data_IF_109666494511
#
_entry.id   IF_109666494511
#
_cell.length_a   1.000
_cell.length_b   1.000
_cell.length_c   1.000
_cell.angle_alpha   90.00
_cell.angle_beta   90.00
_cell.angle_gamma   90.00
#
_symmetry.space_group_name_H-M   'P 1'
#
loop_
_entity.id
_entity.type
_entity.pdbx_description
1 polymer ?
#
# COMPACT_ATOMS: atom_id res chain seq x y z
N UNK A 1 30.49 -0.97 -9.10
CA UNK A 1 30.10 -0.70 -7.11
C UNK A 1 29.89 0.53 -7.18
N UNK A 2 28.57 -0.01 -7.00
CA UNK A 2 27.39 1.65 -7.35
C UNK A 2 27.21 1.50 -5.97
N UNK A 3 27.78 2.84 -4.97
CA UNK A 3 28.01 2.93 -3.77
C UNK A 3 25.79 3.61 -3.53
N UNK A 4 25.20 3.39 -3.14
CA UNK A 4 23.90 3.19 -2.94
C UNK A 4 23.16 4.66 -2.49
N UNK A 5 22.19 4.63 -3.64
CA UNK A 5 21.14 6.20 -3.65
C UNK A 5 20.10 6.25 -2.62
N UNK A 6 19.89 4.68 -2.27
CA UNK A 6 19.16 4.74 -0.65
C UNK A 6 19.91 5.51 0.16
N UNK A 7 20.80 5.90 0.33
CA UNK A 7 21.50 6.87 1.60
C UNK A 7 21.50 8.32 1.48
N UNK A 8 20.82 9.12 0.62
CA UNK A 8 20.14 10.14 0.60
C UNK A 8 18.85 10.14 0.95
N UNK A 9 17.51 9.52 1.42
CA UNK A 9 16.31 9.57 1.32
C UNK A 9 16.66 9.99 3.22
N UNK A 10 16.60 11.27 2.93
CA UNK A 10 16.66 12.04 4.53
C UNK A 10 15.44 12.12 5.18
N UNK A 11 14.83 11.20 5.74
CA UNK A 11 13.21 11.32 6.01
C UNK A 11 13.54 11.81 7.71
N UNK A 12 13.67 12.46 7.97
CA UNK A 12 13.74 13.67 8.98
C UNK A 12 12.19 14.18 9.05
N UNK A 13 12.10 14.54 9.94
CA UNK A 13 10.10 14.18 10.43
C UNK A 13 9.38 15.01 9.85
N UNK A 14 9.90 15.98 9.29
CA UNK A 14 8.83 17.56 8.54
C UNK A 14 9.03 17.19 6.86
N UNK A 15 9.83 15.90 6.95
CA UNK A 15 10.28 15.95 5.45
C UNK A 15 9.43 14.66 4.39
N UNK A 16 8.80 13.34 6.12
CA UNK A 16 7.89 12.13 5.84
C UNK A 16 6.08 13.33 5.84
N UNK A 17 6.01 13.97 6.62
CA UNK A 17 4.94 14.62 6.43
C UNK A 17 4.46 15.35 5.65
N UNK A 18 4.99 16.10 5.02
CA UNK A 18 5.01 16.88 3.73
C UNK A 18 4.69 15.89 2.78
N UNK A 19 5.64 14.82 2.45
CA UNK A 19 5.52 14.01 1.73
C UNK A 19 3.94 13.10 1.06
N UNK A 20 4.37 12.66 2.62
CA UNK A 20 2.33 11.90 2.81
C UNK A 20 1.40 12.65 2.20
N UNK A 21 1.74 14.41 2.90
CA UNK A 21 0.12 15.08 2.27
C UNK A 21 0.15 15.52 0.50
N UNK A 22 1.62 15.10 0.25
CA UNK A 22 1.89 15.54 -1.71
C UNK A 22 1.29 14.26 -2.05
N UNK A 23 1.58 13.28 -1.41
CA UNK A 23 1.24 11.96 -2.10
C UNK A 23 -0.64 11.61 -1.65
N UNK A 24 -0.81 11.82 -0.60
CA UNK A 24 -2.82 11.78 -0.64
C UNK A 24 -3.17 13.08 -1.25
N UNK A 25 -2.58 14.00 -2.00
CA UNK A 25 -2.97 15.06 -2.93
C UNK A 25 -3.08 14.26 -4.47
N UNK A 26 -2.25 13.30 -4.51
CA UNK A 26 -1.87 13.07 -6.23
C UNK A 26 -2.58 11.59 -6.31
N UNK A 27 -3.05 11.08 -5.33
CA UNK A 27 -3.75 9.88 -5.30
C UNK A 27 -5.51 9.62 -5.88
N UNK A 28 -5.74 8.96 -7.01
CA UNK A 28 -6.32 9.15 -7.62
C UNK A 28 -7.98 7.90 -6.58
N UNK A 29 -8.84 8.51 -6.51
CA UNK A 29 -9.88 8.20 -6.20
C UNK A 29 -10.89 7.22 -7.07
N UNK A 30 -11.59 6.63 -6.57
CA UNK A 30 -12.61 5.74 -7.07
C UNK A 30 -13.50 6.04 -7.69
N UNK A 31 -14.40 7.12 -6.62
CA UNK A 31 -15.76 8.20 -6.64
C UNK A 31 -15.08 8.68 -7.98
N UNK A 32 -13.80 9.43 -7.67
CA UNK A 32 -14.19 10.42 -9.12
C UNK A 32 -13.32 9.41 -10.36
N UNK A 33 -12.96 8.38 -10.38
CA UNK A 33 -13.00 7.55 -11.82
C UNK A 33 -14.01 7.36 -12.46
N UNK A 34 -15.41 6.87 -11.61
CA UNK A 34 -16.32 6.54 -11.74
C UNK A 34 -17.49 8.04 -11.81
N UNK A 35 -17.33 9.04 -11.74
CA UNK A 35 -17.99 10.26 -11.92
C UNK A 35 -17.29 10.69 -13.05
N UNK A 36 -16.60 10.23 -13.75
CA UNK A 36 -16.26 10.79 -14.79
C UNK A 36 -15.91 9.62 -15.99
N UNK A 37 -16.21 8.44 -15.75
CA UNK A 37 -16.51 7.50 -16.50
C UNK A 37 -17.93 7.90 -17.15
N UNK A 38 -18.74 8.23 -16.47
CA UNK A 38 -20.29 8.84 -17.56
C UNK A 38 -19.90 10.02 -18.32
N UNK A 39 -18.71 10.47 -18.21
CA UNK A 39 -18.40 11.22 -19.24
C UNK A 39 -17.17 10.86 -20.20
N UNK A 40 -17.39 9.04 -20.19
CA UNK A 40 -16.65 8.35 -21.24
C UNK A 40 -16.83 8.49 -22.92
N UNK A 41 -17.52 9.49 -23.24
CA UNK A 41 -17.54 9.90 -24.34
C UNK A 41 -16.38 10.79 -24.79
N UNK A 42 -16.00 11.35 -23.59
CA UNK A 42 -15.12 12.77 -23.97
C UNK A 42 -13.65 11.92 -23.61
N UNK A 43 -13.61 10.53 -23.12
CA UNK A 43 -12.33 9.55 -22.50
C UNK A 43 -11.84 10.22 -21.29
N UNK A 44 -12.62 10.96 -20.07
CA UNK A 44 -12.15 12.21 -19.14
C UNK A 44 -11.90 10.88 -18.34
N UNK A 45 -12.38 9.62 -17.72
CA UNK A 45 -12.01 8.89 -17.33
C UNK A 45 -10.66 7.99 -17.34
N UNK A 46 -10.03 7.58 -18.89
CA UNK A 46 -8.73 7.74 -19.20
C UNK A 46 -7.73 8.43 -18.72
N UNK A 47 -8.19 9.89 -19.39
CA UNK A 47 -7.51 10.91 -19.52
C UNK A 47 -6.79 10.87 -17.75
N UNK A 48 -7.54 11.29 -16.80
CA UNK A 48 -7.85 10.98 -15.33
C UNK A 48 -6.37 9.94 -14.74
N UNK A 49 -6.79 8.43 -15.27
CA UNK A 49 -6.23 7.41 -15.15
C UNK A 49 -4.72 7.60 -15.91
N UNK A 50 -4.22 8.78 -16.39
CA UNK A 50 -3.51 9.00 -16.83
C UNK A 50 -2.57 8.26 -18.41
N UNK A 51 -4.05 7.97 -18.85
CA UNK A 51 -4.07 6.89 -20.15
C UNK A 51 -4.15 7.81 -21.32
N UNK A 52 -3.28 8.44 -21.91
CA UNK A 52 -3.71 8.89 -22.87
C UNK A 52 -3.79 8.56 -24.07
N UNK A 53 -3.74 7.74 -25.12
CA UNK A 53 -4.31 6.85 -25.99
C UNK A 53 -5.24 6.28 -26.15
N UNK A 54 -5.95 5.74 -24.53
CA UNK A 54 -7.27 5.23 -24.15
C UNK A 54 -8.29 6.63 -24.43
N UNK A 55 -7.78 7.99 -23.78
CA UNK A 55 -8.59 8.90 -24.24
C UNK A 55 -8.85 9.21 -25.29
N UNK A 56 -7.94 9.25 -26.07
CA UNK A 56 -7.77 9.99 -27.97
C UNK A 56 -8.55 8.63 -28.60
N UNK A 57 -8.98 7.18 -28.09
CA UNK A 57 -9.72 6.44 -28.93
C UNK A 57 -11.25 6.69 -28.38
N UNK A 58 -11.48 7.10 -27.34
CA UNK A 58 -13.35 7.76 -27.35
C UNK A 58 -13.37 9.05 -27.98
N UNK A 59 -12.76 9.86 -27.82
CA UNK A 59 -12.73 11.23 -28.54
C UNK A 59 -12.67 11.20 -30.12
N UNK A 60 -12.00 9.74 -30.27
CA UNK A 60 -12.13 9.30 -32.19
C UNK A 60 -13.54 8.66 -32.04
N UNK A 61 -13.61 7.69 -31.43
CA UNK A 61 -15.08 7.38 -31.77
C UNK A 61 -16.16 7.66 -31.44
N UNK A 62 -16.31 8.81 -30.84
CA UNK A 62 -17.24 9.93 -30.47
C UNK A 62 -17.34 10.81 -31.48
N UNK A 63 -16.11 11.37 -32.38
CA UNK A 63 -16.14 11.98 -33.40
C UNK A 63 -16.31 11.13 -34.86
N UNK A 64 -15.93 9.97 -34.64
CA UNK A 64 -16.33 8.94 -35.92
C UNK A 64 -17.98 8.81 -36.08
N UNK A 65 -18.69 8.47 -34.99
CA UNK A 65 -19.87 8.83 -34.82
C UNK A 65 -20.91 9.85 -35.38
N UNK A 66 -20.51 10.87 -34.32
CA UNK A 66 -21.02 11.99 -34.82
C UNK A 66 -20.83 12.20 -36.70
N UNK A 67 -19.44 12.05 -37.26
CA UNK A 67 -19.16 12.25 -38.34
C UNK A 67 -20.39 11.53 -39.42
N UNK A 68 -20.49 10.20 -39.02
CA UNK A 68 -21.03 9.14 -39.61
C UNK A 68 -22.95 9.21 -39.37
N UNK A 69 -23.11 10.23 -38.55
CA UNK A 69 -24.64 10.27 -38.36
C UNK A 69 -24.79 11.57 -39.12
N UNK A 70 -24.35 12.63 -39.21
CA UNK A 70 -24.80 13.86 -40.03
C UNK A 70 -24.43 13.73 -41.69
N UNK A 71 -23.07 12.60 -42.22
CA UNK A 71 -22.91 12.14 -43.35
C UNK A 71 -23.72 11.09 -43.93
N UNK A 72 -24.05 10.42 -43.35
CA UNK A 72 -25.24 9.47 -43.55
C UNK A 72 -25.94 8.73 -42.98
N UNK A 73 -26.60 9.55 -41.93
CA UNK A 73 -27.37 9.48 -41.16
C UNK A 73 -27.50 9.01 -40.15
N UNK A 74 -28.60 9.23 -38.77
CA UNK A 74 -27.90 8.74 -37.30
C UNK A 74 -28.17 7.07 -37.17
N UNK A 75 -28.44 6.14 -38.08
CA UNK A 75 -27.97 4.94 -38.31
C UNK A 75 -26.58 4.52 -38.30
N UNK A 76 -26.25 5.48 -38.75
CA UNK A 76 -24.40 4.85 -39.22
C UNK A 76 -23.81 5.50 -37.60
N UNK A 77 -24.47 6.04 -36.81
CA UNK A 77 -24.00 6.19 -35.38
C UNK A 77 -23.26 5.48 -35.14
N UNK A 78 -24.09 4.30 -34.69
CA UNK A 78 -23.60 2.89 -34.35
C UNK A 78 -22.58 2.33 -34.20
N UNK A 79 -21.88 2.82 -35.64
CA UNK A 79 -20.01 2.19 -36.16
C UNK A 79 -19.73 2.49 -34.92
N UNK A 80 -19.57 3.82 -34.32
CA UNK A 80 -19.07 4.48 -33.67
C UNK A 80 -18.90 4.25 -32.09
N UNK A 81 -20.81 4.18 -31.77
CA UNK A 81 -21.37 4.12 -30.12
C UNK A 81 -20.96 2.59 -30.08
N UNK A 82 -21.18 1.60 -30.60
CA UNK A 82 -21.24 0.28 -29.90
C UNK A 82 -19.68 0.24 -29.21
N UNK A 83 -18.84 0.05 -30.33
CA UNK A 83 -17.40 -0.13 -29.80
C UNK A 83 -17.46 0.97 -28.46
N UNK A 84 -17.45 2.43 -28.29
CA UNK A 84 -17.44 3.00 -27.57
C UNK A 84 -18.14 2.63 -26.07
N UNK A 85 -19.54 2.38 -26.31
CA UNK A 85 -20.03 1.39 -25.09
C UNK A 85 -19.49 0.31 -24.94
N UNK A 86 -19.28 -0.61 -25.82
CA UNK A 86 -18.37 -2.18 -25.77
C UNK A 86 -17.06 -1.71 -24.50
N UNK A 87 -16.26 -0.50 -25.10
CA UNK A 87 -15.16 -0.16 -24.51
C UNK A 87 -15.23 0.33 -23.24
N UNK A 88 -16.34 0.89 -22.64
CA UNK A 88 -16.25 2.01 -21.50
C UNK A 88 -17.20 0.57 -20.33
N UNK A 89 -18.14 -0.34 -20.88
CA UNK A 89 -18.06 -1.41 -20.14
C UNK A 89 -17.41 -2.37 -19.78
N UNK A 90 -16.13 -2.56 -20.74
CA UNK A 90 -14.94 -2.87 -20.66
C UNK A 90 -14.01 -2.45 -19.73
N UNK A 91 -13.72 -1.33 -19.13
CA UNK A 91 -13.52 0.05 -18.74
C UNK A 91 -14.05 -0.34 -16.86
N UNK A 92 -15.37 -0.35 -17.21
CA UNK A 92 -15.42 -0.66 -15.76
C UNK A 92 -15.32 -1.90 -14.96
N UNK A 93 -15.04 -3.32 -15.29
CA UNK A 93 -14.23 -3.89 -14.92
C UNK A 93 -12.73 -3.81 -14.29
N UNK A 94 -11.93 -3.00 -15.10
CA UNK A 94 -10.62 -2.70 -15.54
C UNK A 94 -10.21 -1.48 -14.63
N UNK A 95 -11.53 -0.92 -13.94
CA UNK A 95 -10.81 0.97 -13.50
C UNK A 95 -10.41 0.75 -11.76
N UNK A 96 -10.44 -0.49 -11.22
CA UNK A 96 -10.35 -0.55 -9.99
C UNK A 96 -8.85 -0.67 -10.04
N UNK A 97 -8.61 -1.95 -11.09
CA UNK A 97 -7.34 -2.34 -11.16
C UNK A 97 -5.79 -1.35 -11.82
N UNK A 98 -7.10 -0.37 -12.50
CA UNK A 98 -5.91 0.53 -12.86
C UNK A 98 -5.54 1.79 -11.99
N UNK A 99 -6.56 1.87 -11.27
CA UNK A 99 -6.58 2.62 -9.97
C UNK A 99 -5.60 2.31 -9.01
N UNK A 100 -5.25 1.22 -8.63
CA UNK A 100 -3.96 0.28 -8.27
C UNK A 100 -3.17 0.53 -8.88
N UNK A 101 -2.89 0.18 -9.89
CA UNK A 101 -1.85 0.57 -10.11
C UNK A 101 -1.06 1.89 -10.73
N UNK A 102 -1.94 2.72 -11.13
CA UNK A 102 -1.77 4.33 -10.76
C UNK A 102 -1.14 4.98 -9.54
N UNK A 103 -2.08 4.50 -8.90
CA UNK A 103 -1.45 4.70 -7.20
C UNK A 103 -0.45 4.11 -6.58
N UNK A 104 -0.39 3.00 -7.04
CA UNK A 104 1.24 2.13 -6.50
C UNK A 104 2.50 2.95 -7.07
N UNK A 105 2.33 3.55 -8.44
CA UNK A 105 3.17 4.17 -9.70
C UNK A 105 3.52 5.25 -8.67
N UNK A 106 2.24 6.50 -8.60
CA UNK A 106 2.67 7.46 -7.36
C UNK A 106 3.31 7.55 -6.32
N UNK A 107 3.02 6.37 -5.68
CA UNK A 107 3.78 5.98 -4.03
C UNK A 107 5.45 5.65 -4.94
N UNK A 108 5.84 5.30 -5.69
CA UNK A 108 6.95 4.57 -5.97
C UNK A 108 7.81 6.12 -6.39
N UNK A 109 7.10 6.64 -7.51
CA UNK A 109 7.77 7.96 -7.55
C UNK A 109 7.72 9.23 -6.57
N UNK A 110 7.09 9.17 -5.73
CA UNK A 110 7.36 9.73 -4.37
C UNK A 110 8.42 9.72 -3.34
N UNK A 111 8.47 7.96 -3.22
CA UNK A 111 8.97 7.16 -2.23
C UNK A 111 10.81 7.11 -2.85
N UNK A 112 10.77 6.62 -3.77
CA UNK A 112 12.32 6.40 -4.56
C UNK A 112 12.80 7.63 -5.52
N UNK A 113 12.26 8.62 -5.47
CA UNK A 113 12.55 9.79 -6.44
C UNK A 113 12.03 9.44 -8.25
N UNK A 114 11.83 10.82 -8.50
CA UNK A 114 11.72 10.98 -10.09
C UNK A 114 12.76 10.11 -11.14
N UNK A 115 12.52 8.56 -11.43
CA UNK A 115 13.08 7.91 -12.35
C UNK A 115 14.22 6.86 -11.46
N UNK A 116 13.57 6.50 -10.13
CA UNK A 116 14.40 5.38 -9.42
C UNK A 116 13.71 4.10 -9.85
N UNK A 117 14.02 3.13 -10.74
CA UNK A 117 13.30 1.95 -10.66
C UNK A 117 13.74 0.62 -9.37
N UNK A 118 12.42 0.11 -9.28
CA UNK A 118 12.95 -0.87 -8.16
C UNK A 118 14.59 -1.68 -8.32
N UNK A 119 15.04 -1.79 -7.47
CA UNK A 119 16.52 -2.51 -7.62
C UNK A 119 16.25 -4.17 -7.96
N UNK A 120 16.70 -4.35 -8.78
CA UNK A 120 16.91 -5.83 -9.75
C UNK A 120 15.95 -6.81 -8.97
N UNK A 121 15.53 -7.83 -8.98
CA UNK A 121 15.13 -9.02 -8.04
C UNK A 121 13.92 -8.54 -7.15
N UNK A 122 13.43 -7.02 -7.22
CA UNK A 122 12.07 -6.08 -5.84
C UNK A 122 11.02 -7.24 -6.10
N UNK A 123 10.69 -8.23 -5.83
CA UNK A 123 9.49 -8.85 -5.62
C UNK A 123 9.10 -8.13 -4.21
N UNK A 124 7.68 -7.44 -4.64
CA UNK A 124 7.07 -6.93 -3.74
C UNK A 124 6.66 -7.15 -2.29
N UNK A 125 5.05 -7.18 -1.69
CA UNK A 125 4.64 -7.81 -0.94
C UNK A 125 4.92 -9.20 -1.45
N UNK A 126 5.86 -10.39 -0.90
CA UNK A 126 5.75 -11.47 -1.08
C UNK A 126 4.38 -12.14 0.01
N UNK A 127 3.40 -13.01 -0.40
CA UNK A 127 2.59 -13.48 0.54
C UNK A 127 3.22 -14.01 1.72
N UNK A 128 2.92 -13.56 3.26
CA UNK A 128 3.91 -13.73 3.75
C UNK A 128 3.84 -15.55 4.67
N UNK A 129 2.76 -16.22 3.72
CA UNK A 129 2.68 -17.24 4.24
C UNK A 129 4.33 -18.52 3.48
N UNK A 130 4.84 -17.54 2.24
CA UNK A 130 6.11 -18.23 1.57
C UNK A 130 7.55 -17.84 2.25
N UNK A 131 7.52 -16.60 2.92
CA UNK A 131 8.51 -16.21 3.28
C UNK A 131 8.42 -16.99 5.28
N UNK A 132 7.30 -17.04 5.61
CA UNK A 132 7.23 -17.79 6.94
C UNK A 132 8.26 -19.27 7.11
N UNK A 133 7.65 -19.97 5.56
CA UNK A 133 7.96 -21.21 5.81
C UNK A 133 9.91 -21.79 5.60
N UNK A 134 10.27 -20.72 4.74
CA UNK A 134 11.74 -19.84 4.33
C UNK A 134 12.13 -19.34 5.79
N UNK A 135 11.75 -18.74 6.34
CA UNK A 135 12.18 -17.87 7.65
C UNK A 135 12.77 -19.28 8.65
N UNK A 136 11.57 -20.38 9.20
CA UNK A 136 11.31 -21.33 9.91
C UNK A 136 12.61 -21.87 9.49
N UNK A 137 12.41 -22.51 8.54
CA UNK A 137 13.64 -23.43 7.62
C UNK A 137 14.91 -23.15 8.05
N UNK A 138 14.95 -21.82 7.86
CA UNK A 138 16.24 -21.14 7.67
C UNK A 138 16.65 -21.31 9.62
N UNK A 139 15.86 -21.20 10.35
CA UNK A 139 15.77 -21.02 12.00
C UNK A 139 16.38 -22.40 12.51
N UNK A 140 15.50 -23.38 11.79
CA UNK A 140 15.86 -24.68 12.39
C UNK A 140 16.53 -25.19 12.02
N UNK A 141 17.17 -24.87 10.31
CA UNK A 141 19.47 -25.22 10.27
C UNK A 141 19.61 -24.73 11.15
N UNK A 142 19.45 -23.73 11.63
CA UNK A 142 20.17 -23.17 12.72
C UNK A 142 20.11 -23.41 13.74
N UNK A 143 19.60 -24.09 13.80
CA UNK A 143 18.83 -25.12 15.48
C UNK A 143 19.61 -26.64 15.43
N UNK A 144 20.01 -26.94 14.14
CA UNK A 144 20.24 -27.94 13.97
C UNK A 144 22.07 -28.28 14.07
N UNK A 145 22.71 -26.85 14.38
CA UNK A 145 24.30 -26.85 14.55
C UNK A 145 24.66 -26.58 16.13
N UNK A 146 23.68 -26.61 16.90
CA UNK A 146 23.75 -26.88 17.91
C UNK A 146 23.18 -28.49 18.74
N UNK A 147 23.58 -28.84 18.47
CA UNK A 147 23.76 -30.07 19.87
C UNK A 147 23.96 -29.30 21.33
N UNK A 148 22.65 -29.84 22.19
CA UNK A 148 22.79 -28.86 23.18
C UNK A 148 23.78 -30.29 24.23
N UNK A 149 25.31 -29.46 24.07
CA UNK A 149 26.08 -30.07 24.15
C UNK A 149 26.20 -30.16 25.95
N UNK A 150 26.37 -31.64 26.47
CA UNK A 150 26.29 -31.90 28.18
C UNK A 150 26.62 -31.36 28.77
N UNK A 151 27.37 -29.85 28.45
CA UNK A 151 27.14 -28.97 29.43
C UNK A 151 26.62 -28.28 30.39
N UNK A 152 26.46 -28.63 31.68
CA UNK A 152 25.64 -28.14 33.18
C UNK A 152 25.89 -26.54 32.68
N UNK A 153 25.14 -26.06 32.64
CA UNK A 153 25.31 -24.37 32.88
C UNK A 153 24.49 -24.20 33.80
N UNK A 154 25.15 -23.00 34.61
CA UNK A 154 24.79 -22.62 35.83
C UNK A 154 23.47 -22.01 35.59
N UNK A 155 22.56 -22.36 36.62
CA UNK A 155 21.45 -22.02 37.23
C UNK A 155 21.12 -19.95 36.07
N UNK A 156 20.67 -20.31 35.58
CA UNK A 156 20.06 -18.84 34.44
C UNK A 156 18.92 -19.19 33.87
N UNK A 157 17.53 -18.54 35.10
CA UNK A 157 16.32 -18.35 34.89
C UNK A 157 15.96 -17.58 33.79
N UNK A 158 15.75 -18.73 32.74
CA UNK A 158 15.19 -18.51 31.33
C UNK A 158 13.59 -18.06 31.95
N UNK A 159 13.07 -16.77 32.19
CA UNK A 159 11.83 -16.40 32.49
C UNK A 159 11.12 -16.41 30.78
N UNK A 160 10.13 -17.50 30.89
CA UNK A 160 8.78 -17.73 30.52
C UNK A 160 8.55 -16.53 29.98
N UNK A 161 7.77 -15.81 29.04
CA UNK A 161 7.09 -14.42 28.70
C UNK A 161 5.88 -15.32 29.49
N UNK A 162 5.43 -14.20 30.68
CA UNK A 162 4.09 -14.33 31.22
C UNK A 162 2.67 -13.88 30.20
N UNK A 163 2.03 -15.75 31.33
CA UNK A 163 0.81 -15.60 30.42
C UNK A 163 -0.07 -14.41 30.91
N UNK A 164 -0.89 -14.22 29.83
CA UNK A 164 -2.13 -12.80 30.21
C UNK A 164 -2.88 -12.80 31.37
N UNK A 165 -2.81 -14.27 32.24
CA UNK A 165 -3.22 -14.07 33.45
C UNK A 165 -2.55 -13.43 34.44
N UNK A 166 -0.65 -13.70 34.29
CA UNK A 166 0.03 -12.81 35.22
C UNK A 166 0.28 -11.77 34.86
N UNK A 167 0.36 -11.50 33.28
CA UNK A 167 0.29 -9.65 33.22
C UNK A 167 -0.85 -9.11 33.93
N UNK A 168 -1.89 -9.82 34.10
CA UNK A 168 -3.17 -8.90 34.51
C UNK A 168 -3.16 -9.20 36.26
N UNK A 169 -2.05 -9.62 37.25
CA UNK A 169 -2.08 -10.41 38.18
C UNK A 169 -0.37 -8.86 38.42
N UNK A 170 0.07 -8.94 37.46
CA UNK A 170 1.18 -7.96 37.97
C UNK A 170 1.04 -6.52 37.17
N UNK A 171 -0.41 -6.19 36.46
CA UNK A 171 -1.05 -4.85 37.03
C UNK A 171 -1.89 -3.99 38.12
N UNK A 172 -2.51 -5.41 38.47
CA UNK A 172 -3.28 -5.42 40.14
C UNK A 172 -2.36 -5.27 41.12
N UNK A 173 -0.97 -5.92 41.11
CA UNK A 173 0.13 -5.53 42.23
C UNK A 173 0.37 -4.18 42.19
N UNK A 174 0.74 -3.83 40.97
CA UNK A 174 1.23 -1.99 40.23
C UNK A 174 0.24 -1.06 40.72
N UNK A 175 -0.86 -1.54 40.62
CA UNK A 175 -1.96 -0.49 40.66
C UNK A 175 -2.42 0.11 42.20
N UNK A 176 -1.56 -1.15 43.01
CA UNK A 176 -1.74 -1.28 44.66
C UNK A 176 -0.55 -0.35 45.47
N UNK A 177 0.58 -0.86 44.75
CA UNK A 177 1.74 -0.45 45.00
C UNK A 177 1.87 1.28 44.77
N UNK A 178 1.29 2.02 43.89
CA UNK A 178 1.42 3.25 43.46
C UNK A 178 -0.13 4.14 44.45
N UNK A 179 -0.66 3.40 44.57
CA UNK A 179 -1.88 4.07 45.53
C UNK A 179 -0.97 3.96 47.65
N UNK A 180 -0.71 3.08 47.28
CA UNK A 180 0.23 2.87 48.92
C UNK A 180 1.60 4.15 48.92
N UNK A 181 2.09 4.61 48.00
CA UNK A 181 3.27 5.34 47.70
C UNK A 181 2.93 6.73 47.52
N UNK A 182 1.74 7.49 46.75
CA UNK A 182 1.18 8.28 46.91
C UNK A 182 0.25 8.87 48.02
N UNK A 183 -0.21 7.95 48.85
CA UNK A 183 -0.82 8.29 50.74
C UNK A 183 0.25 8.51 51.22
N UNK A 184 1.79 7.71 51.07
CA UNK A 184 2.48 7.95 52.44
C UNK A 184 3.65 9.64 52.16
N UNK A 185 3.24 9.95 50.44
CA UNK A 185 4.08 10.99 50.23
C UNK A 185 3.15 12.07 50.67
N UNK A 186 1.59 11.70 50.65
CA UNK A 186 0.09 12.78 51.16
C UNK A 186 0.32 12.69 52.52
N UNK A 187 1.13 12.14 53.59
CA UNK A 187 1.29 12.57 55.19
C UNK A 187 2.44 11.92 55.51
N UNK A 188 3.15 12.74 55.83
CA UNK A 188 4.73 12.10 56.49
C UNK A 188 5.29 12.64 57.87
N UNK A 189 4.37 12.20 58.26
CA UNK A 189 4.33 12.31 59.92
C UNK A 189 3.58 11.41 60.74
N UNK A 190 4.06 10.54 61.18
CA UNK A 190 4.29 10.20 62.60
C UNK A 190 5.28 9.24 63.04
#
# INVERSE_FOLDING_TARGET
MGRGTWKSIDLEGAGLQSLNVRLARRLKRRRTAYLLWILFPLGAHRLYLEERYGSITFMALTALSLILALALGPWNASIGVLPAVGLALFDLFWIDRRITSVNKRLRMELYLGAGATPPAGYQGRVPKEAYLDEYVRGKEAERAGHQPGAHSAPDGDHSRAPSFREQERMLRELSRHRGTRRRREENPGD
#
